data_IF_046428347990
#
_entry.id   IF_046428347990
#
_cell.length_a   1.000
_cell.length_b   1.000
_cell.length_c   1.000
_cell.angle_alpha   90.00
_cell.angle_beta   90.00
_cell.angle_gamma   90.00
#
_symmetry.space_group_name_H-M   'P 1'
#
loop_
_entity.id
_entity.type
_entity.pdbx_description
1 polymer ?
#
# COMPACT_ATOMS: atom_id res chain seq x y z
N UNK A 1 -16.25 4.19 -17.10
CA UNK A 1 -17.28 3.26 -17.73
C UNK A 1 -18.21 3.65 -16.39
N UNK A 2 -19.64 3.65 -16.14
CA UNK A 2 -20.54 3.74 -15.63
C UNK A 2 -20.38 2.57 -14.94
N UNK A 3 -20.63 2.58 -13.48
CA UNK A 3 -21.00 0.89 -12.38
C UNK A 3 -21.87 0.99 -12.95
N UNK A 4 -22.73 1.24 -12.88
CA UNK A 4 -24.29 0.80 -13.67
C UNK A 4 -24.32 -0.62 -14.81
N UNK A 5 -23.71 0.08 -15.97
CA UNK A 5 -23.50 -0.65 -17.04
C UNK A 5 -22.39 -1.80 -16.87
N UNK A 6 -21.46 -1.24 -16.00
CA UNK A 6 -20.65 -2.50 -15.78
C UNK A 6 -21.09 -3.81 -14.28
N UNK A 7 -21.94 -3.75 -13.47
CA UNK A 7 -22.83 -4.60 -12.75
C UNK A 7 -23.76 -5.26 -13.44
N UNK A 8 -24.81 -4.37 -14.97
CA UNK A 8 -25.35 -4.92 -15.64
C UNK A 8 -24.78 -6.07 -16.57
N UNK A 9 -23.58 -5.83 -17.28
CA UNK A 9 -22.78 -6.92 -17.80
C UNK A 9 -22.38 -7.64 -17.28
N UNK A 10 -21.79 -7.88 -15.63
CA UNK A 10 -21.67 -9.10 -14.90
C UNK A 10 -23.05 -9.67 -14.80
N UNK A 11 -23.57 -9.28 -14.56
CA UNK A 11 -25.33 -10.08 -14.88
C UNK A 11 -25.33 -10.91 -15.29
N UNK A 12 -25.03 -10.07 -16.59
CA UNK A 12 -25.66 -10.73 -18.02
C UNK A 12 -24.69 -12.18 -18.33
N UNK A 13 -23.27 -12.04 -17.99
CA UNK A 13 -22.59 -12.82 -17.96
C UNK A 13 -22.43 -13.99 -17.28
N UNK A 14 -23.13 -14.23 -15.75
CA UNK A 14 -23.11 -14.75 -15.15
C UNK A 14 -24.65 -14.90 -14.16
N UNK A 15 -24.86 -16.68 -14.75
CA UNK A 15 -26.56 -17.49 -14.08
C UNK A 15 -26.77 -17.45 -12.94
N UNK A 16 -24.89 -17.41 -12.17
CA UNK A 16 -24.63 -17.65 -10.84
C UNK A 16 -24.19 -16.66 -10.30
N UNK A 17 -23.39 -16.79 -8.79
CA UNK A 17 -23.07 -15.68 -7.97
C UNK A 17 -21.57 -15.44 -8.88
N UNK A 18 -21.66 -14.53 -9.26
CA UNK A 18 -20.25 -13.87 -9.83
C UNK A 18 -18.86 -14.07 -9.07
N UNK A 19 -18.07 -14.26 -9.74
CA UNK A 19 -16.56 -14.34 -9.07
C UNK A 19 -16.60 -13.23 -8.10
N UNK A 20 -15.84 -13.65 -6.79
CA UNK A 20 -15.86 -12.01 -5.74
C UNK A 20 -15.00 -11.04 -6.29
N UNK A 21 -14.32 -11.29 -7.36
CA UNK A 21 -13.00 -10.40 -7.41
C UNK A 21 -13.69 -9.69 -8.49
N UNK A 22 -14.21 -10.01 -9.78
CA UNK A 22 -15.24 -8.82 -10.91
C UNK A 22 -16.37 -8.18 -9.94
N UNK A 23 -17.17 -8.99 -9.51
CA UNK A 23 -17.77 -7.83 -8.71
C UNK A 23 -17.23 -6.77 -7.67
N UNK A 24 -16.15 -7.32 -7.16
CA UNK A 24 -15.78 -5.87 -6.40
C UNK A 24 -15.14 -4.95 -7.54
N UNK A 25 -14.57 -5.37 -8.83
CA UNK A 25 -13.46 -4.54 -9.88
C UNK A 25 -15.35 -3.31 -10.69
N UNK A 26 -16.04 -4.28 -10.88
CA UNK A 26 -17.26 -3.86 -11.34
C UNK A 26 -18.01 -2.92 -9.83
N UNK A 27 -17.86 -2.94 -8.96
CA UNK A 27 -18.55 -1.98 -7.83
C UNK A 27 -17.22 -0.72 -7.40
N UNK A 28 -16.53 -1.18 -7.96
CA UNK A 28 -14.89 0.08 -7.83
C UNK A 28 -15.02 0.91 -9.09
N UNK A 29 -16.18 0.83 -10.04
CA UNK A 29 -16.08 1.46 -11.30
C UNK A 29 -15.00 0.96 -12.18
N UNK A 30 -14.82 -0.34 -11.87
CA UNK A 30 -14.02 -1.27 -13.11
C UNK A 30 -12.10 -1.23 -12.66
N UNK A 31 -12.13 -2.30 -13.49
CA UNK A 31 -10.39 -3.02 -12.87
C UNK A 31 -9.14 -1.40 -12.29
N UNK A 32 -9.34 -0.82 -13.90
CA UNK A 32 -8.43 0.13 -13.32
C UNK A 32 -8.44 1.13 -12.33
N UNK A 33 -10.25 1.61 -12.02
CA UNK A 33 -10.01 2.23 -10.60
C UNK A 33 -9.60 1.14 -9.67
N UNK A 34 -10.42 0.22 -9.92
CA UNK A 34 -10.20 -0.42 -8.38
C UNK A 34 -8.49 -0.66 -7.86
N UNK A 35 -7.91 -0.85 -9.53
CA UNK A 35 -6.33 -1.19 -8.97
C UNK A 35 -5.66 0.41 -8.84
N UNK A 36 -6.01 1.40 -8.88
CA UNK A 36 -6.01 2.54 -9.00
C UNK A 36 -6.07 3.04 -6.72
N UNK A 37 -7.33 2.68 -6.45
CA UNK A 37 -7.45 2.88 -5.18
C UNK A 37 -6.88 1.51 -4.57
N UNK A 38 -6.53 0.40 -5.29
CA UNK A 38 -5.55 -0.74 -4.43
C UNK A 38 -4.48 0.32 -4.16
N UNK A 39 -3.60 0.49 -5.39
CA UNK A 39 -2.09 1.07 -5.24
C UNK A 39 -2.28 2.71 -4.21
N UNK A 40 -3.16 3.30 -4.01
CA UNK A 40 -3.34 4.31 -3.31
C UNK A 40 -3.36 3.94 -2.14
N UNK A 41 -4.32 2.98 -1.31
CA UNK A 41 -4.24 2.36 0.05
C UNK A 41 -3.10 1.85 0.53
N UNK A 42 -2.23 0.83 -0.13
CA UNK A 42 -0.87 0.45 -0.38
C UNK A 42 0.41 1.46 -0.09
N UNK A 43 0.07 2.47 -0.90
CA UNK A 43 0.57 3.38 -0.53
C UNK A 43 0.62 4.44 0.55
N UNK A 44 -0.62 4.60 0.90
CA UNK A 44 -0.61 5.15 2.10
C UNK A 44 -0.64 4.19 3.61
N UNK A 45 -0.69 3.07 3.40
CA UNK A 45 -0.04 2.18 4.45
C UNK A 45 1.44 2.00 4.68
N UNK A 46 1.82 1.68 3.28
CA UNK A 46 3.88 2.10 3.38
C UNK A 46 4.08 3.31 4.03
N UNK A 47 3.54 4.60 4.04
CA UNK A 47 3.92 5.82 4.13
C UNK A 47 3.71 5.65 5.98
N UNK A 48 2.88 5.30 6.37
CA UNK A 48 2.09 5.51 7.46
C UNK A 48 3.28 4.51 8.52
N UNK A 49 3.45 2.83 8.26
CA UNK A 49 4.31 2.42 8.64
C UNK A 49 5.58 2.85 8.53
N UNK A 50 6.77 3.55 7.92
CA UNK A 50 7.45 4.17 7.58
C UNK A 50 7.71 5.23 8.73
N UNK A 51 6.81 6.24 8.53
CA UNK A 51 6.58 7.18 9.97
C UNK A 51 6.41 6.47 10.95
N UNK A 52 6.00 5.48 11.32
CA UNK A 52 5.63 4.97 12.99
C UNK A 52 7.00 4.29 13.24
N UNK A 53 8.07 3.32 12.01
CA UNK A 53 9.40 3.31 12.30
C UNK A 53 10.16 4.27 12.53
N UNK A 54 9.85 5.28 11.84
CA UNK A 54 11.27 6.20 12.29
C UNK A 54 10.78 7.08 13.72
N UNK A 55 9.63 7.20 14.14
CA UNK A 55 9.42 7.54 15.30
C UNK A 55 9.59 6.81 16.31
N UNK A 56 9.74 5.38 16.52
CA UNK A 56 10.49 4.37 17.01
C UNK A 56 11.61 4.17 17.11
N UNK A 57 12.28 4.38 16.20
CA UNK A 57 13.34 4.09 15.92
C UNK A 57 14.22 5.84 16.62
N UNK A 58 13.59 6.78 16.49
CA UNK A 58 13.69 8.18 17.40
C UNK A 58 13.39 8.13 18.84
N UNK A 59 12.12 7.34 19.23
CA UNK A 59 12.47 7.12 20.94
C UNK A 59 13.34 6.20 21.26
N UNK A 60 13.63 5.22 20.40
CA UNK A 60 15.07 3.94 20.83
C UNK A 60 16.11 4.58 21.03
N UNK A 61 16.50 5.46 19.69
CA UNK A 61 17.60 6.52 20.50
C UNK A 61 18.20 6.83 21.06
N UNK A 62 16.78 7.97 21.65
CA UNK A 62 16.72 8.77 23.14
C UNK A 62 16.74 8.04 24.43
N UNK A 63 16.71 6.55 24.49
CA UNK A 63 17.12 6.36 25.38
C UNK A 63 18.07 5.07 25.26
N UNK A 64 18.91 5.75 24.87
CA UNK A 64 20.60 4.69 24.41
C UNK A 64 21.46 5.92 24.52
N UNK A 65 22.48 5.41 25.17
CA UNK A 65 24.17 6.01 24.62
C UNK A 65 24.46 5.74 22.84
N UNK A 66 24.86 7.10 23.23
CA UNK A 66 26.04 6.63 21.82
C UNK A 66 26.40 5.66 20.75
N UNK A 67 27.22 4.73 22.04
CA UNK A 67 27.76 3.51 21.89
C UNK A 67 26.89 2.52 21.66
N UNK A 68 25.96 2.55 22.70
CA UNK A 68 24.81 1.32 22.38
C UNK A 68 23.47 1.50 21.16
N UNK A 69 23.23 2.88 20.75
CA UNK A 69 22.32 2.66 19.53
C UNK A 69 23.33 2.09 18.18
N UNK A 70 24.66 1.76 18.45
CA UNK A 70 25.64 1.00 16.95
C UNK A 70 25.32 -0.05 17.11
N UNK A 71 25.43 -0.81 18.03
CA UNK A 71 25.63 -2.44 18.67
C UNK A 71 23.72 -3.00 19.04
N UNK A 72 22.97 -1.71 19.11
CA UNK A 72 21.23 -2.22 19.58
C UNK A 72 20.69 -2.78 18.44
N UNK A 73 20.72 -4.28 18.17
CA UNK A 73 19.70 -4.77 17.37
C UNK A 73 18.51 -4.58 16.94
N UNK A 74 17.64 -4.07 18.34
CA UNK A 74 16.11 -3.41 17.82
C UNK A 74 16.60 -2.37 16.57
N UNK A 75 17.23 -1.25 17.03
CA UNK A 75 17.72 0.10 16.29
C UNK A 75 17.86 -0.55 15.26
N UNK A 76 18.93 -1.30 14.74
CA UNK A 76 18.86 -2.08 13.50
C UNK A 76 17.73 -2.89 12.87
N UNK A 77 16.72 -3.48 13.22
CA UNK A 77 15.93 -4.19 12.85
C UNK A 77 14.93 -2.77 12.09
N UNK A 78 14.46 -1.61 13.27
CA UNK A 78 13.44 -0.59 13.05
C UNK A 78 13.95 0.11 11.89
N UNK A 79 15.47 0.38 11.06
CA UNK A 79 15.93 0.66 10.13
C UNK A 79 15.67 -0.07 8.79
N UNK A 80 15.56 -1.41 9.16
CA UNK A 80 15.61 -2.17 7.99
C UNK A 80 14.15 -2.22 7.63
N UNK A 81 13.12 -2.43 8.54
CA UNK A 81 11.67 -2.35 8.46
C UNK A 81 11.71 -0.62 7.95
N UNK A 82 12.10 0.82 8.30
CA UNK A 82 12.05 1.89 7.47
C UNK A 82 12.29 2.06 6.13
N UNK A 83 13.73 1.31 5.80
CA UNK A 83 14.09 1.10 4.72
C UNK A 83 12.89 0.55 3.80
N UNK A 84 12.86 -0.80 3.90
CA UNK A 84 12.07 -1.40 3.57
C UNK A 84 10.40 -0.92 2.83
N UNK A 85 9.65 -0.11 4.13
CA UNK A 85 8.15 0.64 3.69
C UNK A 85 8.64 1.97 2.74
N UNK A 86 10.10 2.47 2.54
CA UNK A 86 10.14 3.68 2.31
C UNK A 86 10.10 3.07 0.43
N UNK A 87 11.09 2.49 0.38
CA UNK A 87 11.15 1.44 -1.31
C UNK A 87 9.92 1.31 -1.50
N UNK A 88 9.24 0.40 -0.91
CA UNK A 88 8.09 0.27 -0.80
C UNK A 88 6.63 1.26 -1.42
N UNK A 89 7.03 2.37 -0.80
CA UNK A 89 6.14 3.15 -1.12
C UNK A 89 6.93 4.08 -2.41
N UNK A 90 8.17 4.34 -2.80
CA UNK A 90 8.77 4.73 -3.59
C UNK A 90 8.65 4.18 -4.61
N UNK A 91 8.15 2.68 -5.06
CA UNK A 91 7.59 1.61 -6.45
C UNK A 91 6.50 2.08 -6.53
N UNK A 92 5.57 2.26 -5.79
CA UNK A 92 4.68 2.73 -5.98
C UNK A 92 3.98 3.83 -6.56
N UNK A 93 4.71 5.06 -6.20
CA UNK A 93 5.26 6.45 -6.66
C UNK A 93 5.72 6.26 -8.43
N UNK A 94 6.81 5.83 -8.67
CA UNK A 94 7.18 5.67 -9.55
C UNK A 94 6.04 4.76 -10.75
N UNK A 95 5.74 3.78 -10.18
CA UNK A 95 4.17 3.09 -10.89
C UNK A 95 3.15 4.22 -11.48
N UNK A 96 3.07 5.15 -10.61
CA UNK A 96 1.45 5.89 -10.61
C UNK A 96 2.33 6.94 -11.57
N UNK A 97 3.35 7.38 -11.33
CA UNK A 97 4.12 8.66 -12.40
C UNK A 97 4.04 7.91 -14.07
N UNK A 98 4.53 6.22 -13.99
CA UNK A 98 4.76 5.73 -15.26
C UNK A 98 3.34 5.64 -15.88
N UNK A 99 2.14 5.31 -15.40
CA UNK A 99 0.72 5.44 -15.78
C UNK A 99 0.25 6.99 -16.17
N UNK A 100 0.40 7.65 -15.73
CA UNK A 100 -0.31 9.04 -15.86
C UNK A 100 0.75 9.73 -16.85
N UNK A 101 1.33 9.37 -17.87
CA UNK A 101 2.15 9.39 -19.04
C UNK A 101 1.01 8.50 -20.61
#
# INVERSE_FOLDING_TARGET
>A
MDRAASLDSLHRTHDAKPPKQELRSALLGGPNRANAIKRAATLRLHSTLAAEARLAAARRRGALTAASCRTDAWLARLAATLAHHRRAAVALLDQRNAYSQ
#
